data_IF_641232513306
#
_entry.id   IF_641232513306
#
_cell.length_a   1.000
_cell.length_b   1.000
_cell.length_c   1.000
_cell.angle_alpha   90.00
_cell.angle_beta   90.00
_cell.angle_gamma   90.00
#
_symmetry.space_group_name_H-M   'P 1'
#
loop_
_entity.id
_entity.type
_entity.pdbx_description
1 polymer ?
#
# COMPACT_ATOMS: atom_id res chain seq x y z
N UNK A 1 27.90 -4.77 49.87
CA UNK A 1 26.92 -5.95 48.93
C UNK A 1 25.82 -5.22 49.08
N UNK A 2 25.52 -4.96 47.70
CA UNK A 2 23.62 -4.85 47.49
C UNK A 2 24.38 -4.75 45.69
N UNK A 3 23.72 -5.43 44.66
CA UNK A 3 23.83 -5.13 43.40
C UNK A 3 22.97 -4.22 42.76
N UNK A 4 23.45 -3.52 41.44
CA UNK A 4 22.78 -2.55 41.05
C UNK A 4 21.13 -3.00 39.72
N UNK A 5 20.46 -2.46 39.91
CA UNK A 5 19.30 -2.55 38.90
C UNK A 5 18.75 -1.45 37.76
N UNK A 6 19.19 -2.11 36.71
CA UNK A 6 18.67 -2.22 35.17
C UNK A 6 18.45 -0.56 35.18
N UNK A 7 18.76 0.22 34.55
CA UNK A 7 17.88 1.62 33.97
C UNK A 7 17.48 1.01 32.54
N UNK A 8 16.82 0.28 32.05
CA UNK A 8 16.55 0.08 30.69
C UNK A 8 14.64 0.99 30.67
N UNK A 9 14.76 1.93 30.74
CA UNK A 9 13.42 2.23 30.57
C UNK A 9 13.41 2.88 29.28
N UNK A 10 12.16 2.39 28.21
CA UNK A 10 12.10 2.11 27.16
C UNK A 10 10.90 3.88 27.29
N UNK A 11 10.98 4.81 26.42
CA UNK A 11 10.06 6.07 26.56
C UNK A 11 8.67 5.53 26.59
N UNK A 12 7.94 5.79 27.45
CA UNK A 12 6.57 5.61 27.90
C UNK A 12 6.13 6.89 27.36
N UNK A 13 5.18 6.40 25.72
CA UNK A 13 4.60 7.56 25.24
C UNK A 13 3.32 8.25 26.11
N UNK A 14 3.91 9.22 26.63
CA UNK A 14 3.16 10.40 27.53
C UNK A 14 1.77 10.78 26.61
N UNK A 15 0.59 9.97 27.39
CA UNK A 15 -1.16 9.77 26.90
C UNK A 15 -1.05 11.89 27.22
N UNK A 16 -1.26 12.34 26.12
CA UNK A 16 -2.65 12.80 26.31
C UNK A 16 -3.50 11.92 25.13
N UNK A 17 -5.03 12.18 25.32
CA UNK A 17 -5.96 11.42 25.23
C UNK A 17 -6.56 11.68 23.41
N UNK A 18 -5.28 11.92 22.71
CA UNK A 18 -5.45 12.20 20.91
C UNK A 18 -5.80 11.01 20.04
N UNK A 19 -6.56 11.01 19.47
CA UNK A 19 -7.71 9.80 18.14
C UNK A 19 -5.98 9.49 17.71
N UNK A 20 -6.04 8.68 17.22
CA UNK A 20 -5.53 7.49 16.41
C UNK A 20 -5.45 8.04 14.99
N UNK A 21 -4.46 8.60 14.57
CA UNK A 21 -4.31 9.08 12.91
C UNK A 21 -3.93 7.83 12.29
N UNK A 22 -5.01 7.56 11.22
CA UNK A 22 -4.76 6.47 10.13
C UNK A 22 -4.52 7.02 9.17
N UNK A 23 -3.71 6.75 8.13
CA UNK A 23 -3.55 6.72 6.62
C UNK A 23 -3.98 5.59 6.01
N UNK A 24 -4.88 5.86 5.10
CA UNK A 24 -5.54 4.95 3.96
C UNK A 24 -5.01 5.37 2.67
N UNK A 25 -4.25 4.61 1.80
CA UNK A 25 -4.16 4.86 0.43
C UNK A 25 -4.83 3.57 -0.37
N UNK A 26 -5.10 4.32 -1.80
CA UNK A 26 -5.86 3.01 -2.48
C UNK A 26 -4.97 2.86 -3.45
N UNK A 27 -5.14 1.68 -4.03
CA UNK A 27 -4.67 1.48 -5.33
C UNK A 27 -4.75 2.01 -6.67
N UNK A 28 -4.14 1.89 -7.43
CA UNK A 28 -4.24 2.64 -8.64
C UNK A 28 -3.20 2.46 -9.92
N UNK A 29 -2.21 2.52 -9.96
CA UNK A 29 -0.92 1.68 -10.59
C UNK A 29 -0.90 3.79 -11.21
N UNK A 30 -0.22 3.85 -12.41
CA UNK A 30 0.03 5.12 -12.54
C UNK A 30 -0.70 6.66 -12.05
N UNK A 31 -2.00 6.20 -12.02
CA UNK A 31 -3.28 6.83 -11.32
C UNK A 31 -2.75 7.72 -9.75
N UNK A 32 -1.88 6.88 -9.07
CA UNK A 32 -1.32 6.75 -7.39
C UNK A 32 -0.25 8.14 -7.42
N UNK A 33 0.29 8.78 -9.04
CA UNK A 33 0.82 9.97 -9.00
C UNK A 33 -0.31 11.26 -8.43
N UNK A 34 -1.54 10.82 -8.31
CA UNK A 34 -2.29 11.90 -7.40
C UNK A 34 -2.47 12.00 -6.17
N UNK A 35 -2.28 10.75 -5.25
CA UNK A 35 -2.27 10.97 -4.17
C UNK A 35 -1.07 11.13 -3.68
N UNK A 36 0.15 10.66 -4.17
CA UNK A 36 1.06 10.94 -3.81
C UNK A 36 1.93 12.44 -4.07
N UNK A 37 1.03 13.31 -5.05
CA UNK A 37 0.85 15.18 -5.06
C UNK A 37 0.24 14.76 -3.80
N UNK A 38 -0.93 14.87 -3.34
CA UNK A 38 -1.66 14.91 -2.50
C UNK A 38 -0.94 14.59 -0.59
N UNK A 39 -0.10 14.06 -0.80
CA UNK A 39 0.88 13.09 0.07
C UNK A 39 1.96 14.27 0.35
N UNK A 40 2.17 14.63 -0.51
CA UNK A 40 3.44 15.79 -0.79
C UNK A 40 3.22 17.50 -0.34
N UNK A 41 1.78 17.62 -0.61
CA UNK A 41 1.27 18.93 -0.27
C UNK A 41 0.79 18.73 1.23
N UNK A 42 0.38 17.78 1.80
CA UNK A 42 -0.01 17.18 3.19
C UNK A 42 0.99 17.60 4.08
N UNK A 43 2.20 16.73 3.67
CA UNK A 43 3.66 16.79 4.30
C UNK A 43 3.95 18.41 4.15
N UNK A 44 3.70 19.06 3.54
CA UNK A 44 4.47 20.47 3.12
C UNK A 44 3.39 21.42 4.19
N UNK A 45 2.29 21.14 4.11
CA UNK A 45 0.74 21.78 5.30
C UNK A 45 1.69 21.15 6.51
N UNK A 46 1.98 20.15 7.24
CA UNK A 46 2.56 19.26 8.08
C UNK A 46 3.76 20.34 8.63
N UNK A 47 4.83 20.09 7.63
CA UNK A 47 5.67 21.61 8.24
C UNK A 47 5.83 22.97 8.46
N UNK A 48 4.62 23.39 7.85
CA UNK A 48 4.02 24.95 7.70
C UNK A 48 3.39 25.10 9.25
N UNK A 49 2.53 24.23 9.60
CA UNK A 49 1.74 24.26 10.67
C UNK A 49 2.63 24.14 11.97
N UNK A 50 3.57 23.12 11.46
CA UNK A 50 3.77 22.70 13.01
C UNK A 50 5.48 23.64 13.25
N UNK A 51 5.33 24.61 12.09
CA UNK A 51 7.27 24.86 12.48
C UNK A 51 7.97 24.03 12.09
N UNK A 52 8.49 22.48 12.35
CA UNK A 52 9.40 21.54 11.86
C UNK A 52 9.42 21.34 10.05
N UNK A 53 10.30 22.27 9.91
CA UNK A 53 11.33 21.95 8.49
C UNK A 53 11.36 20.00 8.24
N UNK A 54 11.43 19.16 9.11
CA UNK A 54 12.23 18.35 9.36
C UNK A 54 10.60 17.18 9.15
N UNK A 55 9.48 17.75 9.46
CA UNK A 55 8.53 17.01 9.77
C UNK A 55 7.92 16.14 8.35
N UNK A 56 7.47 14.98 8.70
CA UNK A 56 6.79 14.08 7.98
C UNK A 56 5.82 13.37 8.21
N UNK A 57 5.50 12.68 6.83
CA UNK A 57 3.74 11.76 7.08
C UNK A 57 3.85 11.30 8.73
N UNK A 58 4.70 10.26 8.20
CA UNK A 58 5.39 9.41 9.42
C UNK A 58 5.01 9.75 11.19
N UNK A 59 5.18 10.99 10.88
CA UNK A 59 5.03 11.66 12.44
C UNK A 59 3.94 12.32 13.35
N UNK A 60 2.96 12.09 11.72
CA UNK A 60 1.61 12.18 12.23
C UNK A 60 0.42 11.16 12.17
N UNK A 61 1.21 10.28 11.38
CA UNK A 61 0.25 8.96 11.51
C UNK A 61 0.57 8.08 11.87
N UNK A 62 0.06 7.40 13.08
CA UNK A 62 -0.05 6.04 13.87
C UNK A 62 0.19 4.70 13.09
N UNK A 63 -0.92 4.92 12.37
CA UNK A 63 -0.96 3.63 11.34
C UNK A 63 -1.41 3.71 10.15
N UNK A 64 -0.33 3.44 9.07
CA UNK A 64 -0.73 3.40 7.58
C UNK A 64 -1.00 2.31 7.00
N UNK A 65 -2.12 2.67 6.11
CA UNK A 65 -2.18 1.24 5.02
C UNK A 65 -1.81 1.56 3.80
N UNK A 66 -1.93 0.70 2.22
CA UNK A 66 -2.07 1.03 1.55
C UNK A 66 -1.79 -0.19 0.50
N UNK A 67 -2.31 -0.29 -0.69
CA UNK A 67 -2.74 -1.17 -1.42
C UNK A 67 -2.65 -0.90 -3.13
N UNK A 68 -1.59 -2.15 -3.65
CA UNK A 68 -0.87 -1.79 -4.87
C UNK A 68 0.04 -0.57 -4.81
N UNK A 69 0.11 0.53 -5.71
CA UNK A 69 1.09 2.16 -5.85
C UNK A 69 0.66 2.46 -4.07
N UNK A 70 -0.55 2.16 -3.72
CA UNK A 70 -0.55 2.51 -1.81
C UNK A 70 -0.12 2.01 -1.12
N UNK A 71 0.66 0.77 -1.40
CA UNK A 71 1.37 -0.20 -0.71
C UNK A 71 3.27 0.35 -0.54
N UNK A 72 3.23 0.46 -1.93
CA UNK A 72 4.27 0.94 -1.99
C UNK A 72 4.87 2.18 -1.45
N UNK A 73 3.98 3.21 -1.55
CA UNK A 73 3.99 4.75 -1.45
C UNK A 73 3.81 4.47 0.59
N UNK A 74 2.81 3.58 1.41
CA UNK A 74 3.29 3.18 2.31
C UNK A 74 4.37 2.75 2.99
N UNK A 75 4.72 1.80 2.64
CA UNK A 75 6.49 1.17 2.42
C UNK A 75 7.06 2.55 2.23
N UNK A 76 7.40 3.35 1.14
CA UNK A 76 8.48 4.66 1.46
C UNK A 76 8.36 5.38 2.38
N UNK A 77 6.91 5.58 2.96
CA UNK A 77 6.63 6.81 4.09
C UNK A 77 7.36 6.38 5.22
N UNK A 78 7.08 4.90 5.35
CA UNK A 78 7.45 4.51 7.25
C UNK A 78 8.58 3.66 6.89
N UNK A 79 9.14 3.28 5.90
CA UNK A 79 10.51 2.53 6.25
C UNK A 79 11.28 3.35 6.79
N UNK A 80 12.67 2.71 7.46
CA UNK A 80 13.53 3.05 8.47
C UNK A 80 14.61 2.63 8.39
N UNK A 81 15.52 3.10 8.32
CA UNK A 81 17.20 2.69 8.26
C UNK A 81 17.83 2.84 10.03
N UNK A 82 17.09 3.37 10.67
CA UNK A 82 18.05 3.78 12.28
C UNK A 82 17.02 4.30 13.18
N UNK A 83 15.37 3.55 12.86
CA UNK A 83 14.25 3.97 13.53
C UNK A 83 13.78 5.30 13.61
N UNK A 84 14.51 6.25 13.11
CA UNK A 84 14.33 7.31 13.89
C UNK A 84 13.98 8.70 12.29
N UNK A 85 13.59 8.15 11.03
CA UNK A 85 13.38 9.00 10.32
C UNK A 85 12.88 8.06 9.30
N UNK A 86 11.89 8.24 8.37
CA UNK A 86 11.53 7.71 6.88
C UNK A 86 12.84 7.88 5.72
N UNK A 87 12.96 6.87 4.90
CA UNK A 87 13.81 6.70 4.47
C UNK A 87 13.24 7.65 3.04
N UNK A 88 11.74 7.70 2.77
CA UNK A 88 11.49 8.84 1.48
C UNK A 88 10.63 10.20 2.36
N UNK A 89 10.75 11.06 1.66
CA UNK A 89 9.46 12.42 1.80
C UNK A 89 8.45 12.05 1.01
N UNK A 90 7.77 13.24 1.32
CA UNK A 90 5.99 12.55 0.65
C UNK A 90 5.97 12.72 -0.82
N UNK A 91 7.11 13.60 -1.08
CA UNK A 91 7.42 14.42 -2.41
C UNK A 91 8.14 13.31 -3.71
N UNK A 92 8.55 12.41 -3.15
CA UNK A 92 9.66 11.32 -3.93
C UNK A 92 8.58 10.43 -3.59
N UNK A 93 7.54 9.54 -3.16
CA UNK A 93 6.74 8.69 -3.51
C UNK A 93 6.30 8.58 -5.20
N UNK A 94 5.63 10.06 -5.56
CA UNK A 94 4.99 10.29 -6.58
C UNK A 94 5.93 10.37 -7.65
N UNK A 95 7.03 10.63 -7.42
CA UNK A 95 8.23 11.13 -8.37
C UNK A 95 9.16 9.92 -8.42
N UNK A 96 8.86 8.89 -7.43
CA UNK A 96 9.77 7.27 -7.39
C UNK A 96 8.75 6.67 -8.51
N UNK A 97 7.56 6.92 -8.58
CA UNK A 97 6.37 5.91 -9.40
C UNK A 97 6.65 7.18 -11.47
N UNK A 98 6.57 8.19 -11.48
CA UNK A 98 6.67 9.13 -12.30
C UNK A 98 8.26 8.50 -13.06
N UNK A 99 9.33 8.09 -12.34
CA UNK A 99 10.50 8.23 -13.10
C UNK A 99 10.43 6.60 -13.30
N UNK A 100 10.00 5.81 -12.26
CA UNK A 100 10.48 3.94 -13.02
C UNK A 100 8.90 3.70 -13.20
N UNK A 101 7.79 4.72 -13.90
CA UNK A 101 6.49 4.20 -14.37
C UNK A 101 6.75 3.53 -15.89
N UNK A 102 7.77 4.01 -16.64
CA UNK A 102 8.42 3.27 -17.76
C UNK A 102 8.98 1.99 -17.15
N UNK A 103 9.43 1.86 -16.59
CA UNK A 103 10.16 0.64 -16.47
C UNK A 103 8.94 -0.51 -15.65
N UNK A 104 8.32 0.32 -15.01
CA UNK A 104 7.37 -0.36 -13.69
C UNK A 104 6.01 -1.12 -15.04
N UNK A 105 5.64 -0.40 -15.45
CA UNK A 105 4.07 0.07 -17.03
C UNK A 105 4.41 -0.69 -18.07
N UNK A 106 5.86 -0.83 -18.38
CA UNK A 106 6.18 -1.23 -19.71
C UNK A 106 5.39 -2.80 -20.35
N UNK A 107 4.30 -1.97 -20.99
CA UNK A 107 3.76 -3.03 -22.29
C UNK A 107 4.59 -3.37 -23.02
N UNK A 108 4.80 -4.51 -23.48
CA UNK A 108 5.43 -4.68 -24.69
C UNK A 108 4.95 -3.96 -25.74
N UNK A 109 5.38 -2.83 -26.38
CA UNK A 109 5.42 -2.30 -27.10
C UNK A 109 5.85 -3.47 -28.73
N UNK A 110 4.36 -4.03 -29.81
CA UNK A 110 4.39 -4.87 -30.31
C UNK A 110 5.89 -4.75 -31.16
N UNK A 111 6.43 -5.97 -31.55
CA UNK A 111 6.78 -5.92 -32.49
C UNK A 111 6.35 -6.89 -33.53
N UNK A 112 5.44 -6.55 -34.41
CA UNK A 112 5.26 -6.77 -35.67
C UNK A 112 5.93 -7.61 -36.54
N UNK A 113 5.95 -8.73 -36.28
CA UNK A 113 7.34 -9.75 -36.52
C UNK A 113 6.84 -11.50 -36.56
N UNK A 114 6.02 -11.79 -37.37
CA UNK A 114 6.10 -12.91 -38.05
C UNK A 114 5.36 -14.04 -37.43
N UNK A 115 4.04 -14.45 -37.13
CA UNK A 115 2.82 -15.45 -36.72
C UNK A 115 4.32 -16.88 -37.25
N UNK A 116 5.30 -17.14 -37.26
CA UNK A 116 5.77 -18.58 -37.24
C UNK A 116 6.72 -18.69 -36.51
N UNK A 117 7.24 -17.72 -35.58
CA UNK A 117 8.49 -17.83 -34.33
C UNK A 117 7.39 -17.95 -32.60
N UNK A 118 6.05 -18.11 -32.77
CA UNK A 118 5.20 -18.49 -31.49
C UNK A 118 5.08 -19.77 -30.87
N UNK A 119 5.31 -20.89 -31.68
CA UNK A 119 5.33 -22.18 -30.58
C UNK A 119 6.57 -22.66 -30.14
N UNK A 120 7.56 -21.66 -29.87
CA UNK A 120 8.94 -22.54 -29.32
C UNK A 120 8.98 -21.32 -28.43
N UNK A 121 8.53 -20.79 -27.63
CA UNK A 121 8.19 -19.62 -26.28
C UNK A 121 7.23 -20.26 -25.22
N UNK A 122 6.96 -21.28 -24.74
CA UNK A 122 6.54 -21.17 -23.33
C UNK A 122 7.24 -20.37 -22.28
N UNK A 123 6.69 -19.87 -21.82
CA UNK A 123 7.18 -19.24 -20.56
C UNK A 123 8.61 -18.27 -20.25
N UNK A 124 7.48 -17.40 -20.78
CA UNK A 124 8.59 -15.91 -20.23
C UNK A 124 7.53 -14.53 -20.03
N UNK A 125 7.50 -14.22 -19.34
CA UNK A 125 6.60 -13.11 -18.77
C UNK A 125 7.90 -12.34 -18.64
N UNK A 126 8.56 -11.92 -19.32
CA UNK A 126 10.20 -11.72 -18.88
C UNK A 126 10.85 -10.29 -19.59
N UNK A 127 9.81 -9.07 -19.00
CA UNK A 127 10.81 -8.01 -19.26
C UNK A 127 10.72 -6.79 -18.00
N UNK A 128 9.16 -6.42 -17.40
CA UNK A 128 9.20 -5.53 -16.60
C UNK A 128 8.97 -5.85 -15.03
N UNK A 129 8.98 -6.81 -15.01
CA UNK A 129 9.74 -7.87 -13.58
C UNK A 129 11.27 -7.52 -12.83
N UNK A 130 11.98 -7.36 -13.84
CA UNK A 130 13.04 -7.10 -13.25
C UNK A 130 13.64 -6.10 -13.13
N UNK A 131 13.22 -4.72 -13.81
CA UNK A 131 13.04 -3.17 -13.92
C UNK A 131 11.95 -2.39 -12.29
N UNK A 132 10.81 -3.37 -12.33
CA UNK A 132 10.55 -3.08 -10.87
C UNK A 132 11.13 -3.67 -9.86
N UNK A 133 11.69 -4.85 -9.59
CA UNK A 133 12.85 -5.84 -8.54
C UNK A 133 13.95 -5.00 -8.40
N UNK A 134 14.32 -4.38 -9.57
CA UNK A 134 15.83 -3.32 -9.00
C UNK A 134 15.27 -2.39 -8.41
N UNK A 135 14.26 -1.57 -8.93
CA UNK A 135 14.38 -0.56 -8.52
C UNK A 135 13.55 -0.41 -6.99
N UNK A 136 13.04 -1.20 -6.83
CA UNK A 136 12.38 -1.88 -5.11
C UNK A 136 13.64 -2.25 -3.92
N UNK A 137 14.76 -2.87 -4.65
CA UNK A 137 16.04 -3.41 -4.28
C UNK A 137 16.74 -2.22 -3.81
N UNK A 138 16.67 -1.78 -4.67
CA UNK A 138 17.56 0.14 -4.47
C UNK A 138 17.19 1.18 -3.62
N UNK A 139 15.48 0.97 -3.40
CA UNK A 139 15.03 1.45 -2.51
C UNK A 139 14.83 1.21 -1.21
N UNK A 140 14.85 -0.16 -0.62
CA UNK A 140 14.46 -0.79 -0.11
C UNK A 140 15.75 -1.71 0.68
N UNK A 141 17.01 -1.60 0.04
CA UNK A 141 18.35 -1.88 0.85
C UNK A 141 19.09 -0.81 1.55
N UNK A 142 19.90 -1.58 2.85
CA UNK A 142 20.62 -1.09 3.11
C UNK A 142 21.96 -1.46 3.28
N UNK A 143 22.95 -1.07 2.56
CA UNK A 143 24.27 -1.69 2.65
C UNK A 143 23.90 -3.26 1.55
N UNK A 144 24.36 -4.09 2.46
CA UNK A 144 23.91 -5.86 2.38
C UNK A 144 22.44 -6.33 3.23
N UNK A 145 22.38 -5.62 3.50
CA UNK A 145 20.63 -5.84 4.29
C UNK A 145 19.53 -4.98 3.75
N UNK A 146 18.50 -6.00 3.25
CA UNK A 146 17.49 -5.71 3.04
C UNK A 146 16.78 -5.70 4.10
N UNK A 147 15.84 -4.00 4.05
CA UNK A 147 14.67 -4.02 4.96
C UNK A 147 13.26 -4.69 5.00
N UNK A 148 12.71 -5.24 6.24
CA UNK A 148 11.55 -5.84 6.40
C UNK A 148 10.80 -5.12 7.45
N UNK A 149 9.35 -5.75 7.39
CA UNK A 149 8.20 -5.00 7.61
C UNK A 149 8.58 -4.26 9.12
N UNK A 150 9.37 -5.25 10.16
CA UNK A 150 10.17 -4.73 11.08
C UNK A 150 10.88 -3.65 11.01
N UNK A 151 11.50 -3.21 10.27
CA UNK A 151 12.21 -1.70 9.39
C UNK A 151 11.07 -1.10 9.45
N UNK A 152 9.87 -0.46 9.76
CA UNK A 152 9.14 0.39 9.82
C UNK A 152 8.96 0.97 11.07
N UNK A 153 8.77 2.79 10.99
CA UNK A 153 8.09 3.58 12.12
C UNK A 153 7.58 3.00 12.96
N UNK A 154 6.33 2.57 11.94
CA UNK A 154 4.81 2.57 12.99
C UNK A 154 3.90 1.09 12.21
N UNK A 155 3.00 0.87 12.55
CA UNK A 155 2.20 -0.26 12.32
C UNK A 155 2.01 -0.19 10.83
N UNK A 156 2.34 -0.48 9.74
CA UNK A 156 1.72 -0.57 8.30
C UNK A 156 1.35 -1.85 7.82
N UNK A 157 0.40 -1.93 6.85
CA UNK A 157 -0.80 -2.83 6.22
C UNK A 157 -0.93 -2.86 5.17
N UNK A 158 -0.19 -3.77 4.38
CA UNK A 158 0.00 -3.69 3.10
C UNK A 158 -1.13 -5.12 2.52
N UNK A 159 -2.02 -5.50 1.70
CA UNK A 159 -2.33 -6.07 0.82
C UNK A 159 -1.90 -6.94 0.06
N UNK A 160 -2.01 -8.42 -0.23
CA UNK A 160 -1.83 -8.99 -1.73
C UNK A 160 -2.89 -10.33 -1.62
N UNK A 161 -3.17 -10.48 -3.04
CA UNK A 161 -3.82 -12.04 -2.97
C UNK A 161 -3.30 -12.66 -2.84
N UNK A 162 -3.41 -14.05 -2.35
CA UNK A 162 -2.35 -15.25 -2.01
C UNK A 162 -2.97 -16.05 -3.25
N UNK A 163 -2.87 -16.43 -3.96
CA UNK A 163 -3.10 -17.86 -5.06
C UNK A 163 -3.14 -19.12 -4.46
N UNK A 164 -2.56 -19.07 -3.43
CA UNK A 164 -1.96 -20.70 -2.11
C UNK A 164 -3.07 -21.14 -1.67
N UNK A 165 -3.19 -19.84 -0.46
CA UNK A 165 -4.32 -19.85 0.01
C UNK A 165 -5.71 -19.70 -0.54
N UNK A 166 -5.61 -18.73 -2.14
CA UNK A 166 -6.88 -18.53 -2.21
C UNK A 166 -7.66 -17.41 -1.42
N UNK A 167 -6.88 -16.49 -0.96
CA UNK A 167 -7.33 -15.29 0.34
C UNK A 167 -6.88 -14.48 0.03
N UNK A 168 -7.20 -13.02 1.00
CA UNK A 168 -6.47 -11.83 0.52
C UNK A 168 -5.52 -12.26 2.12
N UNK A 169 -3.71 -11.88 2.05
CA UNK A 169 -2.82 -11.82 2.82
C UNK A 169 -2.63 -10.12 3.04
N UNK A 170 -2.38 -9.71 4.06
CA UNK A 170 -2.21 -8.69 5.16
C UNK A 170 -1.35 -9.04 5.44
N UNK A 171 0.12 -7.94 5.02
CA UNK A 171 1.36 -8.00 5.16
C UNK A 171 0.82 -6.86 6.70
N UNK A 172 1.69 -6.94 7.67
CA UNK A 172 1.23 -6.28 8.81
C UNK A 172 2.68 -6.39 9.84
N UNK A 173 3.18 -4.94 10.26
CA UNK A 173 4.47 -4.76 11.38
C UNK A 173 4.19 -5.83 12.75
N UNK A 174 2.91 -5.80 13.08
CA UNK A 174 2.58 -6.17 14.14
C UNK A 174 2.51 -8.26 13.84
N UNK A 175 2.27 -8.82 13.51
CA UNK A 175 2.59 -9.76 12.95
C UNK A 175 3.87 -9.88 12.44
N UNK A 176 4.34 -9.24 11.99
CA UNK A 176 6.39 -9.28 11.57
C UNK A 176 6.69 -9.33 13.00
N UNK A 177 6.19 -8.66 14.25
CA UNK A 177 6.74 -8.19 15.43
C UNK A 177 6.58 -9.67 16.30
N UNK A 178 5.18 -9.96 16.26
CA UNK A 178 5.13 -11.24 16.82
C UNK A 178 6.02 -12.70 16.47
N UNK A 179 6.25 -12.95 14.96
CA UNK A 179 6.97 -14.05 14.89
C UNK A 179 7.65 -13.40 13.30
N UNK A 180 8.87 -14.10 13.01
CA UNK A 180 9.53 -14.04 11.81
C UNK A 180 9.04 -14.67 10.64
N UNK A 181 7.96 -15.74 10.82
CA UNK A 181 7.20 -16.39 9.61
C UNK A 181 6.21 -15.16 8.88
N UNK A 182 6.35 -14.60 9.71
CA UNK A 182 5.14 -12.73 9.09
C UNK A 182 5.93 -11.95 9.05
N UNK A 183 7.56 -11.86 9.19
CA UNK A 183 8.15 -10.72 8.39
C UNK A 183 9.04 -10.85 7.08
N UNK A 184 8.62 -10.15 6.21
CA UNK A 184 8.96 -10.03 4.53
C UNK A 184 10.04 -8.84 4.10
N UNK A 185 10.66 -8.99 3.51
CA UNK A 185 11.91 -8.05 2.77
C UNK A 185 10.44 -6.69 2.26
N UNK A 186 10.69 -5.78 2.76
CA UNK A 186 9.80 -4.54 1.94
C UNK A 186 9.68 -4.57 0.54
N UNK A 187 10.95 -4.56 -0.09
CA UNK A 187 10.82 -5.14 -1.68
C UNK A 187 10.04 -5.95 -2.24
N UNK A 188 10.09 -7.56 -1.49
CA UNK A 188 8.84 -8.55 -2.11
C UNK A 188 7.73 -7.72 -1.90
N UNK A 189 7.50 -7.22 -0.38
CA UNK A 189 5.98 -6.93 -0.16
C UNK A 189 5.55 -5.63 -1.30
N UNK A 190 6.50 -4.90 -1.51
CA UNK A 190 6.32 -3.75 -2.68
C UNK A 190 5.67 -4.10 -4.04
N UNK A 191 6.73 -5.90 -4.30
CA UNK A 191 6.09 -6.34 -5.54
C UNK A 191 4.93 -6.92 -5.89
N UNK A 192 4.71 -7.48 -4.62
CA UNK A 192 3.98 -8.60 -4.45
C UNK A 192 2.04 -7.77 -4.30
N UNK A 193 1.81 -6.51 -3.63
CA UNK A 193 1.01 -5.35 -3.67
C UNK A 193 0.48 -4.84 -5.02
N UNK A 194 2.09 -4.80 -5.58
CA UNK A 194 1.61 -4.14 -7.03
C UNK A 194 1.28 -4.86 -8.29
N UNK A 195 1.50 -6.40 -7.99
CA UNK A 195 1.88 -7.44 -9.07
C UNK A 195 0.15 -7.83 -10.04
N UNK A 196 0.09 -6.47 -10.64
CA UNK A 196 -1.40 -6.62 -11.20
C UNK A 196 -1.16 -7.92 -12.42
N UNK A 197 -2.21 -8.68 -12.88
CA UNK A 197 -2.22 -9.87 -13.56
C UNK A 197 -2.73 -9.24 -14.94
N UNK A 198 -1.78 -9.52 -15.81
CA UNK A 198 -1.91 -8.92 -17.60
C UNK A 198 -0.68 -7.33 -17.19
N UNK A 199 0.04 -7.55 -16.85
CA UNK A 199 0.99 -6.23 -16.27
C UNK A 199 2.62 -6.84 -16.03
N UNK A 200 2.22 -7.84 -15.23
CA UNK A 200 3.20 -8.05 -14.04
C UNK A 200 2.96 -9.67 -14.16
N UNK A 201 3.84 -10.56 -13.91
CA UNK A 201 3.70 -12.10 -13.08
C UNK A 201 3.59 -12.22 -11.85
N UNK A 202 2.94 -12.95 -11.21
CA UNK A 202 2.76 -13.17 -10.00
C UNK A 202 4.24 -13.41 -8.79
N UNK A 203 4.07 -13.10 -8.17
CA UNK A 203 5.40 -12.79 -7.12
C UNK A 203 5.41 -14.02 -5.72
N UNK A 204 6.13 -14.97 -6.48
CA UNK A 204 7.08 -16.21 -4.98
C UNK A 204 7.79 -15.49 -4.13
N UNK A 205 7.07 -15.19 -2.85
CA UNK A 205 7.77 -14.65 -1.90
C UNK A 205 7.67 -15.57 -0.54
N UNK A 206 8.78 -15.53 -0.04
CA UNK A 206 9.06 -16.41 1.49
C UNK A 206 9.39 -15.42 2.92
N UNK A 207 8.41 -15.44 3.84
CA UNK A 207 9.74 -14.82 5.26
C UNK A 207 10.91 -15.34 5.43
N UNK A 208 11.23 -14.18 5.98
CA UNK A 208 12.85 -14.02 6.44
C UNK A 208 13.66 -15.56 7.01
N UNK A 209 12.04 -16.19 7.87
CA UNK A 209 12.83 -17.82 8.74
C UNK A 209 12.51 -18.83 7.39
N UNK A 210 11.63 -18.33 6.49
CA UNK A 210 11.60 -19.31 5.39
C UNK A 210 10.14 -20.24 5.54
N UNK A 211 9.70 -19.78 6.37
CA UNK A 211 8.44 -21.14 6.88
C UNK A 211 7.35 -20.46 6.42
N UNK A 212 6.22 -19.33 6.00
CA UNK A 212 5.67 -19.19 5.27
C UNK A 212 6.00 -18.61 3.81
N UNK A 213 5.26 -19.27 2.78
CA UNK A 213 5.48 -18.60 1.41
C UNK A 213 3.90 -18.30 0.59
N UNK A 214 4.15 -16.80 -0.07
CA UNK A 214 2.82 -16.63 -0.95
C UNK A 214 2.93 -16.89 -2.30
N UNK A 215 1.92 -16.92 -3.15
CA UNK A 215 1.88 -16.88 -4.36
C UNK A 215 0.94 -15.18 -5.26
N UNK A 216 1.71 -14.57 -4.68
CA UNK A 216 0.91 -13.26 -4.50
C UNK A 216 0.85 -12.35 -5.71
N UNK A 217 -0.22 -11.69 -5.75
CA UNK A 217 -0.41 -11.18 -7.25
C UNK A 217 -1.45 -9.99 -5.96
N UNK A 218 -1.87 -8.84 -7.02
CA UNK A 218 -1.72 -7.32 -6.83
C UNK A 218 -2.96 -6.91 -5.25
N UNK A 219 -2.79 -6.50 -4.13
CA UNK A 219 -3.69 -6.45 -3.40
C UNK A 219 -4.99 -5.44 -4.02
N UNK A 220 -4.94 -5.05 -4.85
CA UNK A 220 -6.36 -4.44 -5.61
C UNK A 220 -7.10 -4.88 -5.95
N UNK A 221 -6.85 -6.36 -6.27
CA UNK A 221 -7.96 -7.46 -6.33
C UNK A 221 -8.88 -7.71 -5.63
N UNK A 222 -8.00 -7.65 -4.50
CA UNK A 222 -9.27 -8.01 -3.31
C UNK A 222 -9.83 -6.40 -2.49
N UNK A 223 -8.24 -5.78 -2.00
CA UNK A 223 -8.52 -4.74 -0.81
C UNK A 223 -8.25 -3.40 -1.76
N UNK A 224 -8.32 -2.78 -2.66
CA UNK A 224 -8.56 -1.90 -3.25
C UNK A 224 -8.29 -0.21 -2.55
N UNK A 225 -9.76 -0.54 -1.73
CA UNK A 225 -9.64 0.91 -0.54
C UNK A 225 -8.88 -0.31 1.02
N UNK A 226 -7.57 -0.22 1.53
CA UNK A 226 -7.76 -0.93 2.67
C UNK A 226 -8.62 -0.04 3.93
N UNK A 227 -9.12 0.54 3.95
CA UNK A 227 -9.17 1.20 4.72
C UNK A 227 -10.18 1.20 6.25
N UNK A 228 -10.81 0.01 5.19
CA UNK A 228 -11.53 -1.01 6.91
C UNK A 228 -10.24 -2.17 7.41
N UNK A 229 -9.14 -2.34 7.10
CA UNK A 229 -8.54 -3.16 7.21
C UNK A 229 -7.66 -2.43 8.63
N UNK A 230 -6.90 -0.71 8.13
CA UNK A 230 -6.67 -0.12 9.30
C UNK A 230 -7.21 -0.24 9.93
N UNK A 231 -8.55 0.42 9.99
CA UNK A 231 -9.61 0.65 11.11
C UNK A 231 -9.66 -0.61 11.87
N UNK A 232 -9.78 -1.51 10.99
CA UNK A 232 -10.09 -3.10 11.83
C UNK A 232 -8.87 -3.55 12.87
N UNK A 233 -7.82 -3.42 12.54
CA UNK A 233 -6.13 -3.63 12.91
C UNK A 233 -6.10 -2.73 14.07
N UNK A 234 -6.56 -1.10 14.12
CA UNK A 234 -6.40 -0.41 15.27
C UNK A 234 -7.48 -0.94 16.29
N UNK A 235 -8.61 -1.27 15.90
CA UNK A 235 -9.85 -1.56 16.94
C UNK A 235 -9.27 -2.61 17.79
N UNK A 236 -8.91 -3.72 16.76
CA UNK A 236 -8.79 -4.96 17.55
C UNK A 236 -7.31 -5.42 18.01
N UNK A 237 -6.07 -4.34 18.05
CA UNK A 237 -4.86 -4.83 18.22
C UNK A 237 -4.73 -4.09 19.10
N UNK A 238 -5.15 -4.45 20.80
CA UNK A 238 -4.89 -3.89 21.76
C UNK A 238 -3.62 -3.90 22.57
N UNK A 239 -2.61 -4.99 22.06
CA UNK A 239 -1.51 -4.52 22.33
C UNK A 239 -0.96 -3.40 21.71
N UNK A 240 -1.19 -3.02 20.90
CA UNK A 240 -0.71 -1.40 20.05
C UNK A 240 -1.64 -0.12 20.80
N UNK A 241 -3.31 -0.42 20.62
CA UNK A 241 -4.08 0.65 21.15
C UNK A 241 -4.82 -0.22 22.12
N UNK A 242 -4.33 -0.26 23.24
CA UNK A 242 -5.33 -0.52 24.31
C UNK A 242 -6.36 0.63 24.40
N UNK A 243 -6.55 1.69 24.16
CA UNK A 243 -7.61 2.37 24.39
C UNK A 243 -8.64 2.87 23.54
N UNK A 244 -8.40 2.10 22.60
CA UNK A 244 -9.08 2.82 21.58
C UNK A 244 -10.56 1.76 21.46
N UNK A 245 -12.01 2.33 21.85
CA UNK A 245 -12.77 1.89 22.03
C UNK A 245 -13.91 2.04 20.46
N UNK A 246 -13.61 2.49 19.37
CA UNK A 246 -14.28 2.99 18.39
C UNK A 246 -14.13 3.88 17.68
N UNK A 247 -14.75 4.26 16.70
CA UNK A 247 -14.23 5.03 15.08
C UNK A 247 -14.30 6.15 15.81
N UNK A 248 -14.69 6.90 17.21
CA UNK A 248 -14.69 8.11 17.61
C UNK A 248 -13.26 8.25 17.95
N UNK A 249 -12.68 7.74 18.47
CA UNK A 249 -11.21 7.67 18.81
C UNK A 249 -10.51 7.81 17.48
N UNK A 250 -11.00 7.46 16.57
CA UNK A 250 -10.25 7.65 15.25
C UNK A 250 -10.00 8.96 14.21
N UNK A 251 -8.87 9.15 13.70
CA UNK A 251 -8.98 10.52 12.70
C UNK A 251 -8.46 9.70 11.34
N UNK A 252 -9.04 9.64 10.26
CA UNK A 252 -8.96 8.62 8.84
C UNK A 252 -8.95 9.19 7.99
N UNK A 253 -7.39 9.89 7.24
CA UNK A 253 -7.15 10.48 5.77
C UNK A 253 -7.52 8.85 4.97
N UNK A 254 -8.27 8.37 3.93
CA UNK A 254 -8.58 7.67 3.18
C UNK A 254 -7.89 8.50 1.41
N UNK A 255 -7.44 8.20 0.71
CA UNK A 255 -7.02 8.66 -0.61
C UNK A 255 -6.76 8.09 -1.22
N UNK A 256 -8.18 7.94 -2.12
CA UNK A 256 -8.58 7.35 -3.04
C UNK A 256 -7.73 8.08 -5.12
N UNK A 257 -6.95 7.13 -5.72
CA UNK A 257 -6.48 7.45 -7.03
C UNK A 257 -7.31 8.10 -8.01
N UNK A 258 -8.73 8.36 -7.62
CA UNK A 258 -9.38 8.99 -8.79
C UNK A 258 -10.11 7.99 -9.97
N UNK A 259 -11.42 8.28 -10.11
CA UNK A 259 -11.94 7.16 -11.06
C UNK A 259 -11.89 7.80 -12.77
N UNK A 260 -11.92 6.75 -13.56
CA UNK A 260 -12.04 7.35 -14.80
C UNK A 260 -13.02 7.74 -15.47
N UNK A 261 -13.50 9.11 -15.91
CA UNK A 261 -14.63 8.84 -16.17
C UNK A 261 -15.18 8.99 -17.78
N UNK A 262 -13.46 8.85 -18.67
CA UNK A 262 -13.19 8.89 -19.88
C UNK A 262 -13.99 7.38 -20.38
N UNK A 263 -14.52 6.28 -19.53
CA UNK A 263 -14.99 5.01 -20.47
C UNK A 263 -16.19 5.17 -20.09
N UNK A 264 -17.15 5.94 -20.97
CA UNK A 264 -18.53 4.61 -21.36
C UNK A 264 -18.34 4.42 -22.25
N UNK A 265 -18.85 3.46 -21.72
CA UNK A 265 -18.55 2.16 -22.61
C UNK A 265 -20.31 2.62 -23.66
N UNK A 266 -20.26 2.48 -24.79
CA UNK A 266 -21.40 2.28 -25.46
C UNK A 266 -21.90 1.27 -25.96
N UNK A 267 -23.42 0.84 -25.38
CA UNK A 267 -24.10 -0.70 -25.65
C UNK A 267 -23.55 -1.17 -26.62
N UNK A 268 -23.43 -0.55 -27.83
CA UNK A 268 -23.63 -1.36 -28.77
C UNK A 268 -21.88 -1.69 -29.52
N UNK A 269 -20.84 -1.40 -28.33
CA UNK A 269 -19.54 -1.97 -28.05
C UNK A 269 -19.56 -2.90 -27.11
N UNK A 270 -19.85 -2.91 -26.29
CA UNK A 270 -20.20 -3.80 -25.01
C UNK A 270 -20.63 -4.92 -25.13
N UNK A 271 -21.89 -5.13 -26.38
CA UNK A 271 -22.77 -6.42 -26.60
C UNK A 271 -21.67 -7.19 -27.42
N UNK A 272 -20.56 -6.22 -28.14
CA UNK A 272 -19.71 -7.79 -29.01
C UNK A 272 -18.57 -8.22 -27.77
N UNK A 273 -18.34 -7.23 -26.94
CA UNK A 273 -17.42 -7.99 -26.14
C UNK A 273 -17.26 -9.36 -25.89
N UNK A 274 -15.97 -10.05 -26.29
CA UNK A 274 -15.44 -11.03 -26.22
C UNK A 274 -14.54 -11.46 -24.76
N UNK A 275 -14.26 -12.29 -23.99
CA UNK A 275 -13.73 -12.44 -22.49
C UNK A 275 -12.19 -11.67 -22.69
N UNK A 276 -11.05 -11.48 -23.07
CA UNK A 276 -10.90 -10.52 -23.46
C UNK A 276 -10.77 -9.07 -23.29
N UNK A 277 -11.91 -8.43 -23.94
CA UNK A 277 -12.49 -7.24 -24.06
C UNK A 277 -13.00 -6.98 -22.87
N UNK A 278 -13.53 -8.15 -21.70
CA UNK A 278 -13.55 -7.83 -20.62
C UNK A 278 -12.93 -8.22 -19.32
N UNK A 279 -11.41 -8.46 -19.66
CA UNK A 279 -10.75 -8.39 -18.29
C UNK A 279 -10.21 -7.13 -17.85
N UNK A 280 -10.00 -6.40 -19.12
CA UNK A 280 -9.58 -5.20 -18.07
C UNK A 280 -10.73 -4.44 -17.58
N UNK A 281 -11.90 -3.75 -18.24
CA UNK A 281 -13.32 -3.67 -17.61
C UNK A 281 -13.38 -4.24 -15.97
N UNK A 282 -13.62 -5.45 -16.03
CA UNK A 282 -14.28 -6.14 -15.05
C UNK A 282 -12.99 -6.14 -13.68
N UNK A 283 -11.61 -6.02 -13.83
CA UNK A 283 -10.67 -5.37 -13.18
C UNK A 283 -11.02 -4.05 -12.33
N UNK A 284 -10.91 -3.44 -13.35
CA UNK A 284 -11.65 -2.14 -13.18
C UNK A 284 -12.62 -1.75 -12.47
N UNK A 285 -14.04 -2.45 -12.61
CA UNK A 285 -15.00 -2.41 -12.24
C UNK A 285 -15.16 -2.92 -10.59
N UNK A 286 -14.91 -3.84 -10.52
CA UNK A 286 -14.32 -4.49 -9.17
C UNK A 286 -13.38 -3.81 -8.46
N UNK A 287 -12.21 -2.96 -8.77
CA UNK A 287 -11.77 -2.11 -7.93
C UNK A 287 -12.32 -0.93 -7.66
N UNK A 288 -12.89 -0.50 -8.13
CA UNK A 288 -13.88 0.89 -7.78
C UNK A 288 -14.65 0.65 -7.38
N UNK A 289 -15.70 -0.64 -7.71
CA UNK A 289 -16.78 -0.56 -6.46
C UNK A 289 -16.62 -1.38 -5.44
N UNK A 290 -15.39 -1.58 -5.12
CA UNK A 290 -15.02 -2.29 -3.59
C UNK A 290 -14.22 -0.85 -3.04
N UNK A 291 -13.43 -0.16 -3.78
CA UNK A 291 -13.46 1.20 -2.98
C UNK A 291 -14.37 2.16 -2.64
N UNK A 292 -15.53 2.22 -3.62
CA UNK A 292 -16.53 2.86 -3.16
C UNK A 292 -17.55 2.25 -2.16
N UNK A 293 -17.79 0.87 -1.85
CA UNK A 293 -18.19 0.21 -0.79
C UNK A 293 -17.52 0.10 0.38
N UNK A 294 -16.32 0.46 0.30
CA UNK A 294 -15.40 0.65 1.61
C UNK A 294 -15.56 2.04 2.27
N UNK A 295 -15.94 3.30 1.04
CA UNK A 295 -16.14 4.45 1.72
C UNK A 295 -17.32 4.39 1.96
N UNK A 296 -18.49 4.18 1.47
CA UNK A 296 -19.73 3.96 1.34
C UNK A 296 -19.95 3.00 3.24
N UNK A 297 -19.22 2.61 3.29
CA UNK A 297 -19.39 1.12 4.43
C UNK A 297 -18.60 2.23 5.70
N UNK A 298 -17.48 2.95 5.65
CA UNK A 298 -16.59 3.35 6.76
C UNK A 298 -17.49 4.76 7.06
N UNK A 299 -17.68 5.66 6.32
CA UNK A 299 -19.09 6.62 6.53
C UNK A 299 -20.32 6.56 7.00
N UNK A 300 -20.72 5.60 6.50
CA UNK A 300 -21.98 5.04 7.48
C UNK A 300 -21.68 4.68 8.88
N UNK A 301 -20.22 3.87 9.30
CA UNK A 301 -19.88 3.83 10.30
C UNK A 301 -19.81 4.75 11.40
N UNK A 302 -18.70 6.09 10.75
CA UNK A 302 -18.30 7.46 11.06
C UNK A 302 -19.57 8.42 11.74
N UNK A 303 -21.37 7.94 11.20
CA UNK A 303 -21.70 8.65 11.19
C UNK A 303 -22.34 10.35 11.69
N UNK A 304 -21.77 10.22 13.10
CA UNK A 304 -22.09 11.86 14.17
C UNK A 304 -20.99 12.43 13.59
N UNK A 305 -19.55 11.59 13.32
CA UNK A 305 -18.55 12.07 13.12
C UNK A 305 -17.64 12.07 12.50
N UNK A 306 -18.39 12.01 11.05
CA UNK A 306 -18.01 11.61 9.59
C UNK A 306 -17.49 12.84 9.07
N UNK A 307 -17.89 13.80 9.29
CA UNK A 307 -16.81 15.25 8.61
C UNK A 307 -16.31 15.71 9.50
N UNK A 308 -15.71 15.65 10.49
CA UNK A 308 -14.53 15.49 11.67
C UNK A 308 -13.98 14.82 11.53
N UNK A 309 -13.86 13.16 11.82
CA UNK A 309 -12.94 12.40 12.13
C UNK A 309 -13.02 10.95 10.70
N UNK A 310 -13.57 11.13 9.59
CA UNK A 310 -13.03 10.48 8.51
C UNK A 310 -12.82 11.96 7.10
N UNK A 311 -11.99 11.71 6.83
CA UNK A 311 -11.55 12.43 5.35
C UNK A 311 -11.44 11.57 4.20
N UNK A 312 -12.15 11.79 3.10
CA UNK A 312 -11.72 10.78 1.77
C UNK A 312 -11.67 12.16 0.75
N UNK A 313 -10.39 11.67 0.32
CA UNK A 313 -9.46 12.55 -0.65
C UNK A 313 -10.02 11.72 -2.26
N UNK A 314 -10.98 12.08 -3.23
CA UNK A 314 -11.05 10.86 -3.67
C UNK A 314 -11.52 12.42 -5.35
N UNK A 315 -10.78 12.22 -6.44
CA UNK A 315 -10.52 12.84 -7.27
C UNK A 315 -12.37 12.33 -8.32
N UNK A 316 -13.23 13.01 -8.26
CA UNK A 316 -14.21 12.42 -8.95
C UNK A 316 -14.37 13.73 -10.37
N UNK A 317 -14.06 13.24 -11.63
CA UNK A 317 -14.57 14.01 -12.30
C UNK A 317 -16.13 14.25 -12.66
N UNK A 318 -17.29 15.45 -13.22
CA UNK A 318 -18.16 15.37 -13.57
C UNK A 318 -18.08 15.89 -14.24
#
# INVERSE_FOLDING_TARGET
>A
MAQPGDENSFPAIKNQRGKICILSIDSGGMKGILCGKALAYLEKALKSKSGNPNARVADYFDVAAGSSVGGIFTAMLFATRDNKQPIFTAEETWRFLADNGKRIYRSGAGKNGGILKKILKNGSTGSSSNGMEKAMKEAFTAGRRSLTLKDTLKPVLIPCYDLSSTAPFLFSRADALETDSFDFPLWEVCRATSAEPGLSGPVLMQSVDGQTKCVAVDGGLAMSNPTVAAITHVLHNKQEFPFVRGVEDLLVLSLGTGQLLEVSYEYEQVKNWRLKDWAKPMARISGDGSADSVDQTVAMAFQQCRSSNYVRIQVTYF
#
